data_IF_755622611058
#
_entry.id   IF_755622611058
#
_cell.length_a   1.000
_cell.length_b   1.000
_cell.length_c   1.000
_cell.angle_alpha   90.00
_cell.angle_beta   90.00
_cell.angle_gamma   90.00
#
_symmetry.space_group_name_H-M   'P 1'
#
loop_
_entity.id
_entity.type
_entity.pdbx_description
1 polymer ?
#
# COMPACT_ATOMS: atom_id res chain seq x y z
N UNK A 1 22.33 6.73 11.66
CA UNK A 1 21.11 7.51 12.03
C UNK A 1 19.68 6.09 12.23
N UNK A 2 19.05 6.55 12.98
CA UNK A 2 17.96 5.62 12.73
C UNK A 2 16.69 5.95 11.49
N UNK A 3 16.43 5.24 10.44
CA UNK A 3 15.08 5.15 9.97
C UNK A 3 14.09 4.91 10.42
N UNK A 4 12.90 5.42 10.28
CA UNK A 4 11.75 5.38 10.63
C UNK A 4 10.77 5.38 9.53
N UNK A 5 10.29 4.38 8.76
CA UNK A 5 9.22 4.13 7.60
C UNK A 5 8.49 3.02 7.18
N UNK A 6 7.94 2.97 6.90
CA UNK A 6 6.26 2.07 6.75
C UNK A 6 7.00 0.56 6.30
N UNK A 7 6.12 0.06 6.54
CA UNK A 7 6.39 -1.77 6.30
C UNK A 7 6.04 -2.03 5.00
N UNK A 8 6.39 -1.41 3.76
CA UNK A 8 5.61 -1.21 2.56
C UNK A 8 7.14 -1.88 1.42
N UNK A 9 6.42 -1.47 0.18
CA UNK A 9 7.80 -1.48 -0.93
C UNK A 9 8.35 -0.15 -1.28
N UNK A 10 7.44 0.78 -0.68
CA UNK A 10 8.55 1.96 -0.94
C UNK A 10 9.31 2.52 0.36
N UNK A 11 8.71 2.16 1.70
CA UNK A 11 9.41 1.92 2.51
C UNK A 11 10.61 1.44 2.74
N UNK A 12 10.75 0.18 2.34
CA UNK A 12 11.66 -1.07 2.01
C UNK A 12 12.89 0.13 0.62
N UNK A 13 12.33 0.52 -0.66
CA UNK A 13 12.84 1.63 -1.03
C UNK A 13 13.81 2.54 -0.82
N UNK A 14 13.09 3.57 0.06
CA UNK A 14 13.93 4.62 0.93
C UNK A 14 15.40 3.87 1.79
N UNK A 15 14.60 2.57 2.49
CA UNK A 15 15.66 1.99 3.54
C UNK A 15 17.01 1.67 2.47
N UNK A 16 16.77 1.05 1.32
CA UNK A 16 18.07 0.09 0.88
C UNK A 16 18.59 1.64 0.09
N UNK A 17 18.39 2.92 -0.34
CA UNK A 17 18.66 3.82 -0.91
C UNK A 17 19.61 4.53 -0.09
N UNK A 18 19.04 4.49 1.62
CA UNK A 18 20.02 5.44 2.21
C UNK A 18 20.68 4.57 2.83
N UNK A 19 20.97 2.93 3.08
CA UNK A 19 21.82 2.12 3.04
C UNK A 19 22.79 2.14 2.44
N UNK A 20 22.45 3.00 0.99
CA UNK A 20 23.81 2.72 -0.06
C UNK A 20 24.63 3.68 0.36
N UNK A 21 23.75 4.60 0.70
CA UNK A 21 24.35 6.37 0.72
C UNK A 21 25.08 6.56 2.55
N UNK A 22 25.24 5.14 3.17
CA UNK A 22 25.86 5.35 4.25
C UNK A 22 24.97 6.29 5.33
N UNK A 23 23.98 6.39 5.18
CA UNK A 23 23.14 7.67 6.14
C UNK A 23 22.92 6.91 7.14
N UNK A 24 22.13 5.86 7.21
CA UNK A 24 21.24 4.79 8.30
C UNK A 24 21.96 3.29 8.74
N UNK A 25 21.92 3.56 9.85
CA UNK A 25 22.83 1.91 10.69
C UNK A 25 21.26 1.46 11.48
N UNK A 26 20.18 1.62 11.61
CA UNK A 26 19.23 1.22 12.27
C UNK A 26 18.22 1.73 11.80
N UNK A 27 17.16 0.50 11.79
CA UNK A 27 15.56 0.54 11.19
C UNK A 27 14.00 -0.12 11.78
N UNK A 28 13.24 1.25 11.83
CA UNK A 28 11.99 0.76 12.65
C UNK A 28 10.65 0.96 11.50
N UNK A 29 10.53 -0.09 11.74
CA UNK A 29 9.04 0.02 10.75
C UNK A 29 7.90 0.31 11.77
N UNK A 30 6.86 1.46 11.07
CA UNK A 30 5.82 1.47 11.95
C UNK A 30 4.57 2.06 11.12
N UNK A 31 3.05 1.96 11.36
CA UNK A 31 2.39 2.22 10.84
C UNK A 31 2.46 3.88 10.70
N UNK A 32 1.32 4.56 9.89
CA UNK A 32 1.63 6.13 9.55
C UNK A 32 0.71 6.72 10.69
N UNK A 33 -0.19 6.10 11.51
CA UNK A 33 -0.90 6.69 12.34
C UNK A 33 -0.68 6.65 13.91
N UNK A 34 0.13 5.40 14.13
CA UNK A 34 0.97 5.54 15.40
C UNK A 34 2.10 6.37 15.67
N UNK A 35 2.59 7.00 14.45
CA UNK A 35 3.28 8.13 14.34
C UNK A 35 2.43 9.93 14.37
N UNK A 36 0.87 9.78 14.07
CA UNK A 36 0.36 10.95 14.56
C UNK A 36 -0.51 10.61 15.59
N UNK A 37 -0.87 9.66 16.28
CA UNK A 37 -0.86 9.56 17.72
C UNK A 37 0.23 9.77 18.43
N UNK A 38 1.52 10.08 18.21
CA UNK A 38 2.38 10.41 18.93
C UNK A 38 3.18 8.85 20.00
N UNK A 39 2.53 7.85 19.45
CA UNK A 39 3.24 6.88 19.94
C UNK A 39 4.44 6.02 19.53
N UNK A 40 4.96 6.71 18.59
CA UNK A 40 6.36 6.66 18.34
C UNK A 40 7.16 8.00 18.37
N UNK A 41 8.28 7.74 19.61
CA UNK A 41 9.10 8.56 20.09
C UNK A 41 10.09 9.06 18.46
N UNK A 42 10.60 9.54 18.17
CA UNK A 42 11.19 10.55 17.29
C UNK A 42 11.89 11.76 17.51
N UNK A 43 12.93 11.72 17.30
CA UNK A 43 14.55 12.85 17.63
C UNK A 43 15.14 13.01 16.87
N UNK A 44 16.24 13.99 16.88
CA UNK A 44 17.24 14.60 15.85
C UNK A 44 17.87 13.28 15.03
N UNK A 45 18.30 12.32 16.30
CA UNK A 45 18.83 11.06 15.28
C UNK A 45 18.04 10.45 14.22
N UNK A 46 16.24 10.88 13.99
CA UNK A 46 15.88 10.25 12.87
C UNK A 46 15.71 10.48 11.47
N UNK A 47 15.43 9.69 10.37
CA UNK A 47 15.48 9.72 9.27
C UNK A 47 13.81 9.22 9.19
N UNK A 48 13.20 10.42 8.65
CA UNK A 48 11.30 9.68 8.66
C UNK A 48 11.39 9.93 7.18
N UNK A 49 10.70 8.56 6.53
CA UNK A 49 10.89 8.54 5.15
C UNK A 49 9.28 8.07 4.91
N UNK A 50 8.55 8.26 3.99
CA UNK A 50 6.88 7.78 3.79
C UNK A 50 5.98 7.78 4.78
N UNK A 51 6.22 8.73 5.58
CA UNK A 51 5.15 8.80 7.23
C UNK A 51 5.02 10.38 7.27
N UNK A 52 4.17 10.66 8.09
CA UNK A 52 4.05 12.33 8.52
C UNK A 52 5.03 12.56 9.33
N UNK A 53 5.37 14.27 8.94
CA UNK A 53 5.75 15.04 9.81
C UNK A 53 6.19 14.51 11.03
N UNK A 54 7.06 14.66 11.59
CA UNK A 54 7.52 14.64 13.23
C UNK A 54 7.82 16.29 13.88
N UNK A 55 8.19 16.88 14.59
CA UNK A 55 8.55 17.72 14.97
C UNK A 55 9.85 17.40 15.99
N UNK A 56 11.03 17.73 15.15
CA UNK A 56 12.38 17.57 16.20
C UNK A 56 13.07 16.49 15.44
N UNK A 57 12.46 15.93 14.46
CA UNK A 57 13.39 14.61 13.72
C UNK A 57 14.52 15.40 12.86
N UNK A 58 15.68 14.30 12.56
CA UNK A 58 16.67 15.12 11.63
C UNK A 58 16.58 15.62 10.44
N UNK A 59 16.04 14.58 9.82
CA UNK A 59 15.66 14.64 8.27
C UNK A 59 14.31 13.98 7.88
N UNK A 60 13.33 14.60 6.80
CA UNK A 60 12.02 14.03 6.38
C UNK A 60 12.53 14.41 4.66
N UNK A 61 11.56 12.54 4.19
CA UNK A 61 11.36 12.57 3.13
C UNK A 61 9.94 11.88 2.59
N UNK A 62 8.95 12.93 1.87
CA UNK A 62 7.86 12.80 1.75
C UNK A 62 7.40 12.88 -0.02
N UNK A 63 6.55 12.66 -0.26
CA UNK A 63 5.62 12.40 -1.50
C UNK A 63 4.02 12.98 -0.94
N UNK A 64 3.31 12.70 0.25
CA UNK A 64 2.16 12.98 0.10
C UNK A 64 1.60 14.47 -0.21
N UNK A 65 0.67 14.78 -1.04
CA UNK A 65 -0.17 15.80 -0.96
C UNK A 65 -0.54 16.36 0.07
N UNK A 66 -1.23 15.15 0.98
CA UNK A 66 -1.74 15.92 1.90
C UNK A 66 -0.61 16.77 3.28
N UNK A 67 0.43 16.20 3.20
CA UNK A 67 1.19 17.32 4.25
C UNK A 67 1.23 18.53 3.98
N UNK A 68 1.09 18.67 2.27
CA UNK A 68 0.97 20.04 2.52
C UNK A 68 -0.54 20.88 2.72
N UNK A 69 -1.38 19.59 2.29
CA UNK A 69 -2.81 20.26 2.43
C UNK A 69 -2.74 20.90 4.29
N UNK A 70 -2.18 20.06 5.19
CA UNK A 70 -2.49 19.94 6.65
C UNK A 70 -1.46 21.09 6.89
N UNK A 71 -0.15 21.76 6.22
CA UNK A 71 0.83 22.73 6.60
C UNK A 71 1.39 22.53 8.19
N UNK A 72 1.13 21.33 8.76
CA UNK A 72 1.94 21.18 9.85
C UNK A 72 3.03 20.61 10.11
N UNK A 73 4.10 21.00 9.39
CA UNK A 73 5.24 20.73 9.08
C UNK A 73 5.95 21.99 9.38
N UNK A 74 6.97 22.89 9.46
CA UNK A 74 7.86 24.05 9.80
C UNK A 74 8.85 23.77 8.84
N UNK A 75 10.34 24.27 9.40
CA UNK A 75 11.21 24.19 8.34
C UNK A 75 11.95 22.79 8.96
N UNK A 76 12.30 21.84 8.09
CA UNK A 76 12.60 20.72 7.93
C UNK A 76 14.20 20.42 6.88
N UNK A 77 14.78 19.63 7.54
CA UNK A 77 16.07 19.27 6.69
C UNK A 77 15.58 17.87 5.64
N UNK A 78 15.59 17.87 4.96
CA UNK A 78 15.39 16.86 3.63
C UNK A 78 14.45 17.61 2.40
N UNK A 79 13.51 16.59 1.56
CA UNK A 79 11.94 17.11 0.94
C UNK A 79 11.18 16.30 1.00
N UNK A 80 10.39 17.28 0.88
CA UNK A 80 8.45 16.88 0.65
C UNK A 80 8.20 16.76 -0.97
N UNK A 81 7.76 15.98 -1.90
CA UNK A 81 7.97 16.44 -2.88
C UNK A 81 6.31 15.83 -3.46
N UNK A 82 5.66 16.50 -3.48
CA UNK A 82 3.88 15.66 -4.15
C UNK A 82 4.29 15.62 -5.76
N UNK A 83 4.64 15.62 -6.35
CA UNK A 83 4.63 15.46 -7.85
C UNK A 83 5.90 14.12 -8.35
N UNK A 84 6.34 13.71 -6.80
CA UNK A 84 7.28 12.47 -6.96
C UNK A 84 6.38 11.56 -6.95
N UNK A 85 6.21 10.08 -7.71
CA UNK A 85 5.46 8.86 -8.05
C UNK A 85 5.73 8.09 -6.54
N UNK A 86 6.60 8.09 -5.18
CA UNK A 86 6.90 7.17 -4.09
C UNK A 86 8.09 7.99 -3.59
N UNK A 87 7.96 7.80 -2.26
CA UNK A 87 9.03 8.49 -1.15
C UNK A 87 10.82 8.03 -1.39
N UNK A 88 10.42 6.90 -1.81
CA UNK A 88 11.97 6.28 -2.45
C UNK A 88 12.41 7.36 -3.75
N UNK A 89 11.36 7.52 -4.49
CA UNK A 89 12.29 8.37 -5.67
C UNK A 89 12.64 9.92 -5.46
N UNK A 90 11.80 10.53 -3.94
CA UNK A 90 12.38 11.97 -3.47
C UNK A 90 13.47 11.43 -2.90
N UNK A 91 14.14 10.33 -2.34
CA UNK A 91 15.00 10.22 -1.18
C UNK A 91 16.19 9.99 -2.70
N UNK A 92 15.88 9.28 -3.47
CA UNK A 92 16.88 8.45 -4.60
C UNK A 92 17.15 10.10 -5.40
N UNK A 93 16.03 10.98 -5.71
CA UNK A 93 16.40 12.69 -6.29
C UNK A 93 17.15 13.12 -5.60
N UNK A 94 17.09 13.36 -4.67
CA UNK A 94 18.01 14.01 -3.17
C UNK A 94 19.53 13.59 -3.20
N UNK A 95 19.97 12.23 -3.26
CA UNK A 95 21.20 12.20 -3.08
C UNK A 95 21.91 11.92 -4.51
N UNK A 96 21.07 12.29 -5.95
CA UNK A 96 21.50 12.79 -7.10
C UNK A 96 20.91 11.66 -8.21
N UNK A 97 20.01 10.74 -8.17
CA UNK A 97 19.42 9.64 -8.80
C UNK A 97 20.29 9.43 -9.84
N UNK A 98 19.70 8.76 -10.85
CA UNK A 98 20.54 7.87 -11.79
C UNK A 98 22.01 8.54 -12.20
N UNK A 99 22.71 9.59 -12.10
CA UNK A 99 23.89 10.07 -11.82
C UNK A 99 24.69 10.10 -10.76
N UNK A 100 23.73 10.46 -9.75
CA UNK A 100 24.27 9.81 -8.57
C UNK A 100 24.61 8.88 -7.72
N UNK A 101 24.06 7.61 -8.39
CA UNK A 101 23.98 6.17 -8.11
C UNK A 101 25.01 5.53 -8.87
N UNK A 102 25.69 4.94 -8.55
CA UNK A 102 26.50 3.84 -10.12
C UNK A 102 25.87 2.12 -9.21
N UNK A 103 24.48 2.33 -9.37
CA UNK A 103 24.30 0.67 -8.71
C UNK A 103 22.65 0.10 -9.33
N UNK A 104 22.57 -0.24 -10.39
CA UNK A 104 21.49 -0.55 -11.48
C UNK A 104 20.71 -1.14 -10.71
N UNK A 105 20.67 -1.99 -9.52
CA UNK A 105 19.72 -2.75 -8.89
C UNK A 105 18.63 -1.91 -8.07
N UNK A 106 19.58 -0.29 -7.69
CA UNK A 106 18.71 0.84 -7.53
C UNK A 106 17.79 1.48 -8.45
N UNK A 107 18.45 1.65 -9.12
CA UNK A 107 17.46 2.27 -10.06
C UNK A 107 16.53 1.15 -10.86
N UNK A 108 16.45 -0.24 -10.95
CA UNK A 108 15.46 -0.90 -10.85
C UNK A 108 14.47 -0.80 -9.95
N UNK A 109 15.16 -0.99 -8.77
CA UNK A 109 14.38 -0.84 -7.78
C UNK A 109 13.08 0.31 -7.49
N UNK A 110 14.08 1.49 -7.73
CA UNK A 110 13.12 2.78 -7.60
C UNK A 110 11.72 2.96 -8.14
N UNK A 111 11.88 2.47 -9.84
CA UNK A 111 11.60 2.48 -11.18
C UNK A 111 10.23 1.44 -10.76
N UNK A 112 10.36 -0.06 -9.73
CA UNK A 112 9.22 -0.97 -9.67
C UNK A 112 8.67 -0.13 -8.55
N UNK A 113 9.09 0.62 -7.36
CA UNK A 113 8.42 0.69 -6.17
C UNK A 113 7.66 2.02 -6.69
N UNK A 114 8.22 3.01 -7.53
CA UNK A 114 7.51 4.10 -8.19
C UNK A 114 6.32 3.51 -9.11
N UNK A 115 6.14 2.57 -9.83
CA UNK A 115 5.63 2.01 -10.68
C UNK A 115 3.76 1.10 -9.30
N UNK A 116 4.63 1.09 -8.26
CA UNK A 116 3.82 0.14 -7.06
C UNK A 116 3.04 0.69 -6.21
N UNK A 117 3.73 2.02 -5.85
CA UNK A 117 3.02 3.01 -5.20
C UNK A 117 1.57 3.80 -6.22
N UNK A 118 2.30 4.36 -6.99
CA UNK A 118 1.05 5.21 -8.23
C UNK A 118 0.22 4.14 -8.64
N UNK A 119 0.12 2.84 -8.36
CA UNK A 119 -0.84 1.41 -8.49
C UNK A 119 -0.49 1.29 -10.64
N UNK A 120 0.25 1.71 -10.99
CA UNK A 120 0.77 1.38 -12.42
C UNK A 120 0.92 0.31 -13.20
N UNK A 121 -0.15 -0.38 -13.03
CA UNK A 121 0.00 -2.05 -13.28
C UNK A 121 -1.24 -2.29 -14.34
N UNK A 122 -0.69 -2.83 -15.67
CA UNK A 122 -1.69 -3.40 -16.53
C UNK A 122 -2.39 -4.92 -15.86
N UNK A 123 -3.63 -5.18 -16.33
CA UNK A 123 -4.28 -6.08 -16.03
C UNK A 123 -3.95 -7.09 -15.86
N UNK A 124 -3.14 -7.92 -16.88
CA UNK A 124 -2.27 -8.85 -17.18
C UNK A 124 -0.95 -8.59 -16.46
N UNK A 125 -0.24 -8.07 -15.76
CA UNK A 125 0.60 -7.90 -14.61
C UNK A 125 0.27 -7.98 -12.95
N UNK A 126 -1.31 -7.40 -12.85
CA UNK A 126 -2.18 -7.91 -11.79
C UNK A 126 -2.74 -9.92 -11.62
N UNK A 127 -2.31 -9.91 -12.61
CA UNK A 127 -3.14 -11.29 -13.12
C UNK A 127 -2.40 -12.32 -13.32
N UNK A 128 -1.24 -12.15 -13.37
CA UNK A 128 -0.08 -13.13 -13.68
C UNK A 128 1.77 -12.23 -13.01
N UNK A 129 1.19 -11.67 -11.61
CA UNK A 129 2.51 -11.09 -11.17
C UNK A 129 4.02 -12.12 -11.21
N UNK A 130 4.98 -11.46 -11.95
CA UNK A 130 6.55 -12.00 -12.10
C UNK A 130 7.55 -10.65 -11.31
N UNK A 131 8.59 -11.14 -11.40
CA UNK A 131 9.58 -10.04 -11.28
C UNK A 131 9.38 -9.06 -9.94
N UNK A 132 9.54 -7.74 -10.41
CA UNK A 132 9.39 -6.89 -9.06
C UNK A 132 7.39 -6.23 -9.13
N UNK A 133 7.26 -7.06 -9.68
CA UNK A 133 5.49 -6.51 -9.69
C UNK A 133 5.18 -7.58 -8.72
N UNK A 134 5.77 -8.96 -8.49
CA UNK A 134 4.92 -9.95 -7.77
C UNK A 134 5.92 -9.50 -6.36
N UNK A 135 7.32 -9.35 -6.70
CA UNK A 135 8.19 -8.90 -4.99
C UNK A 135 7.23 -7.64 -4.35
N UNK A 136 6.68 -6.81 -4.97
CA UNK A 136 5.97 -5.75 -4.11
C UNK A 136 4.72 -5.96 -3.66
N UNK A 137 3.80 -7.05 -4.42
CA UNK A 137 2.80 -7.47 -4.32
C UNK A 137 3.01 -8.42 -2.62
N UNK A 138 4.16 -9.26 -2.95
CA UNK A 138 4.47 -10.10 -1.66
C UNK A 138 5.10 -9.40 -0.32
N UNK A 139 5.48 -8.58 -0.67
CA UNK A 139 5.94 -7.07 0.50
C UNK A 139 5.09 -6.40 1.19
N UNK A 140 3.65 -6.26 -0.13
CA UNK A 140 2.44 -5.26 0.19
C UNK A 140 1.72 -5.93 1.94
N UNK A 141 1.55 -5.59 2.98
CA UNK A 141 0.70 -5.91 3.81
C UNK A 141 -0.71 -5.53 3.33
N UNK A 142 -1.15 -5.06 2.62
CA UNK A 142 -2.78 -5.36 2.29
C UNK A 142 -2.84 -6.79 1.85
N UNK A 143 -1.52 -7.24 1.06
CA UNK A 143 -2.05 -8.24 0.36
C UNK A 143 -2.28 -9.71 1.38
N UNK A 144 -2.27 -9.70 2.49
CA UNK A 144 -2.12 -10.62 3.91
C UNK A 144 -1.32 -11.41 4.14
N UNK A 145 -0.46 -11.78 3.25
CA UNK A 145 0.38 -12.95 3.89
C UNK A 145 0.83 -13.00 5.02
N UNK A 146 1.32 -11.63 5.63
CA UNK A 146 1.38 -11.49 7.18
C UNK A 146 0.31 -12.42 7.97
N UNK A 147 -0.50 -12.72 7.59
CA UNK A 147 -1.17 -13.31 8.76
C UNK A 147 -0.60 -14.72 9.22
N UNK A 148 -0.27 -15.44 8.48
CA UNK A 148 0.74 -16.46 8.55
C UNK A 148 1.75 -16.22 9.24
N UNK A 149 2.11 -17.25 10.02
CA UNK A 149 3.25 -17.01 11.32
C UNK A 149 4.28 -18.71 11.66
N UNK A 150 3.98 -19.34 10.17
CA UNK A 150 4.44 -20.72 9.95
C UNK A 150 5.46 -20.38 9.11
N UNK A 151 5.95 -19.41 8.52
CA UNK A 151 7.04 -18.91 7.75
C UNK A 151 8.55 -19.02 8.67
N UNK A 152 9.96 -19.51 7.90
CA UNK A 152 11.44 -19.87 8.47
C UNK A 152 11.35 -18.60 9.10
N UNK A 153 11.21 -17.44 8.55
CA UNK A 153 11.63 -16.23 9.10
C UNK A 153 10.04 -15.19 9.25
N UNK A 154 9.96 -14.38 10.65
CA UNK A 154 9.38 -13.07 10.05
C UNK A 154 9.24 -12.43 9.48
N UNK A 155 8.23 -11.62 9.20
CA UNK A 155 8.11 -10.70 8.58
C UNK A 155 9.33 -9.40 8.09
N UNK A 156 9.59 -8.95 9.63
CA UNK A 156 10.40 -7.90 9.98
C UNK A 156 11.65 -8.09 9.65
N UNK A 157 11.98 -9.74 9.90
CA UNK A 157 13.45 -10.46 9.64
C UNK A 157 13.72 -10.42 8.21
N UNK A 158 12.45 -10.62 6.91
CA UNK A 158 12.51 -10.65 5.79
C UNK A 158 12.57 -9.31 5.39
N UNK A 159 12.16 -8.02 6.01
CA UNK A 159 11.71 -7.14 5.41
C UNK A 159 13.57 -6.32 5.51
N UNK A 160 14.58 -6.98 6.68
CA UNK A 160 15.75 -6.24 6.85
C UNK A 160 16.12 -6.74 5.84
N UNK A 161 16.14 -8.20 5.54
CA UNK A 161 16.96 -9.17 4.06
C UNK A 161 16.92 -8.08 3.12
N UNK A 162 15.71 -8.21 2.93
CA UNK A 162 15.36 -7.36 1.62
C UNK A 162 16.01 -6.25 1.32
N UNK A 163 16.16 -5.43 2.55
CA UNK A 163 17.21 -4.01 1.94
C UNK A 163 18.28 -4.71 1.17
N UNK A 164 19.09 -5.31 2.04
CA UNK A 164 20.69 -5.85 1.23
C UNK A 164 20.14 -6.39 -0.33
N UNK A 165 18.98 -7.22 -0.32
CA UNK A 165 18.84 -8.38 -1.65
C UNK A 165 18.42 -6.86 -2.73
N UNK A 166 17.61 -5.97 -2.31
CA UNK A 166 17.18 -5.17 -3.57
C UNK A 166 18.27 -4.17 -3.54
N UNK A 167 19.40 -4.49 -3.14
CA UNK A 167 20.77 -3.64 -3.45
C UNK A 167 21.65 -4.46 -4.06
N UNK A 168 21.85 -5.28 -4.43
CA UNK A 168 22.66 -6.25 -4.99
C UNK A 168 22.03 -7.23 -5.86
N UNK A 169 21.12 -7.29 -5.90
CA UNK A 169 20.46 -8.58 -6.35
C UNK A 169 19.61 -8.06 -7.95
N UNK A 170 18.74 -8.80 -8.21
CA UNK A 170 17.82 -8.83 -9.49
C UNK A 170 16.91 -9.48 -8.84
N UNK A 171 15.26 -8.60 -9.60
CA UNK A 171 14.35 -9.21 -8.74
C UNK A 171 13.87 -10.70 -8.83
N UNK A 172 14.97 -11.26 -10.07
CA UNK A 172 15.09 -13.10 -10.31
C UNK A 172 15.47 -13.59 -9.62
N UNK A 173 16.94 -13.22 -8.72
CA UNK A 173 17.92 -13.27 -8.26
C UNK A 173 17.22 -13.62 -6.45
N UNK A 174 16.22 -11.77 -6.18
CA UNK A 174 15.20 -12.19 -5.38
C UNK A 174 14.75 -13.49 -4.74
N UNK A 175 13.60 -13.42 -6.43
CA UNK A 175 12.55 -14.66 -6.25
C UNK A 175 12.66 -16.17 -6.12
N UNK A 176 14.32 -16.16 -5.89
CA UNK A 176 14.97 -17.38 -6.05
C UNK A 176 15.29 -17.68 -4.52
N UNK A 177 15.67 -16.61 -3.60
CA UNK A 177 16.04 -17.03 -2.57
C UNK A 177 14.90 -17.82 -1.67
N UNK A 178 15.12 -18.54 -0.70
CA UNK A 178 14.25 -19.59 0.16
C UNK A 178 13.31 -18.96 1.10
N UNK A 179 13.18 -17.80 1.74
CA UNK A 179 12.03 -17.08 2.18
C UNK A 179 11.22 -16.35 1.09
N UNK A 180 11.89 -16.08 0.23
CA UNK A 180 11.04 -15.33 -0.40
C UNK A 180 9.87 -16.45 -1.41
N UNK A 181 10.79 -17.52 -1.86
CA UNK A 181 10.19 -18.71 -2.81
C UNK A 181 8.60 -19.25 -1.96
N UNK A 182 8.91 -18.87 -0.57
CA UNK A 182 8.50 -20.05 0.31
C UNK A 182 7.02 -19.14 0.39
N UNK A 183 6.68 -18.02 0.21
CA UNK A 183 6.22 -16.67 0.35
C UNK A 183 5.41 -16.58 -0.73
N UNK A 184 6.28 -16.80 -1.92
CA UNK A 184 5.73 -16.48 -3.40
C UNK A 184 4.37 -18.00 -3.72
N UNK A 185 5.10 -19.11 -3.51
CA UNK A 185 4.64 -20.25 -3.76
C UNK A 185 3.10 -19.74 -3.42
N UNK A 186 3.12 -19.83 -1.70
CA UNK A 186 1.67 -19.69 -0.96
C UNK A 186 1.00 -18.62 -1.24
N UNK A 187 1.32 -17.28 -1.60
CA UNK A 187 0.59 -16.60 -2.55
C UNK A 187 -0.21 -17.05 -3.99
N UNK A 188 0.75 -17.70 -4.82
CA UNK A 188 0.01 -18.39 -5.71
C UNK A 188 -0.91 -19.48 -5.36
N UNK A 189 -0.90 -20.28 -4.04
CA UNK A 189 -1.59 -21.03 -3.97
C UNK A 189 -2.84 -20.17 -3.34
N UNK A 190 -3.08 -18.99 -2.51
CA UNK A 190 -3.95 -18.31 -2.03
C UNK A 190 -4.35 -17.45 -3.71
N UNK A 191 -3.60 -17.00 -4.10
CA UNK A 191 -4.15 -15.94 -5.51
C UNK A 191 -6.05 -17.13 -5.88
N UNK A 192 -5.24 -18.39 -6.11
CA UNK A 192 -6.26 -18.86 -6.80
C UNK A 192 -7.63 -19.18 -6.02
N UNK A 193 -7.60 -19.23 -4.66
CA UNK A 193 -8.66 -19.00 -3.82
C UNK A 193 -9.41 -17.65 -3.32
N UNK A 194 -8.89 -16.63 -3.69
CA UNK A 194 -8.83 -15.67 -3.57
C UNK A 194 -9.78 -15.02 -4.28
N UNK A 195 -9.41 -15.44 -6.01
CA UNK A 195 -10.41 -14.94 -7.00
C UNK A 195 -11.26 -15.81 -7.50
N UNK A 196 -11.44 -17.43 -6.91
CA UNK A 196 -12.86 -18.25 -6.32
C UNK A 196 -13.59 -16.73 -5.31
N UNK A 197 -13.28 -16.61 -4.63
CA UNK A 197 -14.05 -15.83 -3.32
C UNK A 197 -14.44 -14.44 -4.05
N UNK A 198 -13.89 -13.78 -4.80
CA UNK A 198 -14.20 -12.44 -5.43
C UNK A 198 -14.90 -12.59 -6.62
N UNK A 199 -15.08 -13.82 -7.33
CA UNK A 199 -15.79 -14.01 -8.30
C UNK A 199 -17.16 -14.55 -7.69
N UNK A 200 -17.23 -15.37 -6.39
CA UNK A 200 -18.77 -15.75 -5.91
C UNK A 200 -19.11 -14.90 -5.66
N UNK A 201 -18.35 -13.83 -4.84
CA UNK A 201 -19.32 -12.92 -3.39
C UNK A 201 -19.11 -11.60 -4.41
N UNK A 202 -19.02 -11.16 -5.79
CA UNK A 202 -19.10 -10.27 -6.35
C UNK A 202 -20.24 -9.98 -7.27
N UNK A 203 -20.85 -8.87 -7.48
CA UNK A 203 -21.96 -8.55 -8.04
C UNK A 203 -21.65 -7.15 -8.59
N UNK A 204 -21.54 -7.10 -10.23
CA UNK A 204 -21.81 -5.65 -11.09
C UNK A 204 -22.80 -4.91 -11.14
N UNK A 205 -23.13 -3.79 -10.76
CA UNK A 205 -23.97 -2.32 -10.21
C UNK A 205 -23.19 -1.41 -11.33
N UNK A 206 -24.36 -1.56 -12.83
CA UNK A 206 -23.33 -0.42 -13.15
C UNK A 206 -21.84 -0.02 -13.64
N UNK A 207 -21.59 0.73 -12.95
CA UNK A 207 -20.01 1.07 -12.68
C UNK A 207 -19.89 1.02 -11.43
N UNK A 208 -19.98 0.34 -10.24
CA UNK A 208 -19.51 -0.17 -9.77
C UNK A 208 -19.16 -1.67 -9.59
N UNK A 209 -18.50 -2.61 -9.23
CA UNK A 209 -18.55 -3.68 -8.43
C UNK A 209 -18.84 -3.90 -7.14
N UNK A 210 -19.54 -4.49 -6.54
CA UNK A 210 -19.86 -4.89 -4.99
C UNK A 210 -19.10 -5.99 -4.82
N UNK A 211 -18.29 -5.79 -3.68
CA UNK A 211 -18.08 -7.09 -3.03
C UNK A 211 -18.45 -7.60 -1.80
N UNK A 212 -18.98 -8.45 -1.62
CA UNK A 212 -19.80 -8.77 0.07
C UNK A 212 -19.32 -9.70 0.20
N UNK A 213 -18.42 -9.60 1.60
CA UNK A 213 -17.87 -10.48 2.12
C UNK A 213 -18.29 -10.96 3.16
N UNK A 214 -19.69 -10.71 3.66
CA UNK A 214 -20.18 -11.08 4.76
C UNK A 214 -20.28 -12.49 5.07
N UNK A 215 -20.72 -12.94 4.11
CA UNK A 215 -21.16 -14.53 4.29
C UNK A 215 -19.91 -15.26 4.20
N UNK A 216 -18.79 -14.50 4.21
CA UNK A 216 -17.35 -15.40 4.02
C UNK A 216 -16.81 -15.98 5.09
N UNK A 217 -16.67 -16.70 5.57
CA UNK A 217 -15.42 -17.43 6.50
C UNK A 217 -14.09 -16.70 6.59
N UNK A 218 -13.60 -17.20 5.47
CA UNK A 218 -12.05 -17.09 5.27
C UNK A 218 -11.98 -16.27 4.58
N UNK A 219 -11.08 -14.84 4.10
CA UNK A 219 -11.07 -13.78 3.36
C UNK A 219 -9.40 -14.09 3.25
N UNK A 220 -9.40 -15.04 1.76
CA UNK A 220 -8.37 -15.29 1.61
C UNK A 220 -7.30 -14.31 1.04
N UNK A 221 -5.47 -14.74 0.56
CA UNK A 221 -4.75 -13.65 0.87
C UNK A 221 -4.86 -13.13 -1.22
N UNK A 222 -4.86 -12.25 -1.36
CA UNK A 222 -4.08 -11.67 -3.09
C UNK A 222 -3.92 -10.50 -2.56
N UNK A 223 -3.23 -9.76 -4.51
CA UNK A 223 -2.95 -8.59 -4.31
C UNK A 223 -4.05 -7.61 -4.70
N UNK A 224 -4.60 -6.44 -4.10
CA UNK A 224 -5.35 -5.28 -3.76
C UNK A 224 -6.23 -5.46 -5.08
N UNK A 225 -5.58 -5.66 -6.47
CA UNK A 225 -6.06 -5.02 -7.42
C UNK A 225 -6.42 -6.08 -8.75
N UNK A 226 -6.82 -7.42 -7.93
CA UNK A 226 -7.41 -8.88 -8.48
C UNK A 226 -8.93 -8.00 -8.68
N UNK A 227 -9.86 -7.56 -8.14
CA UNK A 227 -10.95 -7.32 -8.11
C UNK A 227 -11.38 -6.19 -9.20
N UNK A 228 -10.63 -5.26 -9.81
CA UNK A 228 -10.37 -4.86 -10.89
C UNK A 228 -10.06 -5.03 -12.10
N UNK A 229 -8.79 -6.48 -12.10
CA UNK A 229 -8.91 -7.02 -13.20
C UNK A 229 -9.37 -8.24 -13.74
N UNK A 230 -10.35 -8.48 -12.61
CA UNK A 230 -11.89 -9.63 -13.03
C UNK A 230 -12.96 -8.66 -13.58
N UNK A 231 -13.21 -7.32 -12.94
CA UNK A 231 -14.50 -6.65 -13.45
C UNK A 231 -13.97 -5.51 -13.91
N UNK A 232 -13.02 -5.24 -15.20
CA UNK A 232 -12.56 -4.20 -15.96
C UNK A 232 -13.23 -3.17 -16.28
N UNK A 233 -14.56 -3.29 -16.79
CA UNK A 233 -15.73 -2.47 -16.74
C UNK A 233 -15.86 -1.38 -16.06
N UNK A 234 -16.09 -1.96 -14.89
CA UNK A 234 -16.21 -1.68 -13.27
C UNK A 234 -15.37 -0.43 -13.09
N UNK A 235 -15.41 0.80 -12.83
CA UNK A 235 -14.51 1.92 -12.32
C UNK A 235 -14.08 2.03 -11.28
N UNK A 236 -14.94 1.77 -10.68
CA UNK A 236 -15.48 1.73 -8.62
C UNK A 236 -15.35 0.44 -8.10
N UNK A 237 -15.50 -0.18 -6.92
CA UNK A 237 -15.34 -0.95 -6.36
C UNK A 237 -15.81 -0.50 -5.05
N UNK A 238 -16.87 -1.17 -4.41
CA UNK A 238 -17.58 -1.42 -2.74
C UNK A 238 -17.26 -2.45 -2.24
N UNK A 239 -16.38 -2.43 -1.17
CA UNK A 239 -16.35 -3.92 -0.77
C UNK A 239 -16.98 -3.48 0.61
N UNK A 240 -17.90 -5.00 0.90
CA UNK A 240 -18.58 -4.82 2.43
C UNK A 240 -18.09 -6.29 3.28
N UNK A 241 -17.87 -5.56 4.46
CA UNK A 241 -17.26 -6.89 5.38
C UNK A 241 -17.67 -6.78 6.74
N UNK A 242 -17.19 -7.39 7.49
CA UNK A 242 -17.67 -7.39 9.05
C UNK A 242 -16.23 -6.69 9.90
N UNK A 243 -16.39 -6.07 10.31
CA UNK A 243 -15.60 -5.27 11.24
C UNK A 243 -14.68 -5.81 12.42
N UNK A 244 -14.25 -5.27 13.46
CA UNK A 244 -14.06 -5.76 14.65
C UNK A 244 -14.42 -6.73 15.32
N UNK A 245 -14.26 -8.01 15.66
CA UNK A 245 -15.51 -8.86 16.29
C UNK A 245 -17.05 -9.02 15.60
N UNK A 246 -16.88 -8.56 14.55
CA UNK A 246 -18.46 -8.53 14.23
C UNK A 246 -19.40 -7.52 14.37
N UNK A 247 -18.77 -6.39 15.26
CA UNK A 247 -19.60 -5.51 15.88
C UNK A 247 -20.00 -4.78 15.06
N UNK A 248 -19.58 -4.23 13.81
CA UNK A 248 -19.57 -3.01 12.94
C UNK A 248 -19.53 -3.69 11.50
N UNK A 249 -20.47 -3.20 10.50
CA UNK A 249 -20.00 -3.45 9.11
C UNK A 249 -18.79 -2.23 8.41
N UNK A 250 -17.59 -2.48 7.99
CA UNK A 250 -17.04 -1.51 7.47
C UNK A 250 -17.35 -1.58 5.86
N UNK A 251 -17.43 -0.89 5.17
CA UNK A 251 -17.81 -0.54 3.74
C UNK A 251 -16.68 0.45 3.34
N UNK A 252 -15.87 -0.09 2.40
CA UNK A 252 -14.48 0.43 1.72
C UNK A 252 -14.76 0.63 -0.05
N UNK A 253 -14.35 1.98 -0.46
CA UNK A 253 -14.87 2.47 -1.37
C UNK A 253 -13.29 2.33 -2.22
N UNK A 254 -12.96 2.16 -3.87
CA UNK A 254 -11.78 2.05 -4.42
C UNK A 254 -11.77 2.19 -5.75
N UNK A 255 -11.07 3.65 -6.16
CA UNK A 255 -10.79 3.46 -7.80
C UNK A 255 -10.46 2.57 -8.45
N UNK A 256 -10.93 2.16 -9.50
CA UNK A 256 -10.51 0.92 -10.23
C UNK A 256 -8.98 1.51 -11.01
N UNK A 257 -8.18 0.73 -10.82
CA UNK A 257 -6.45 1.10 -11.51
C UNK A 257 -6.63 0.75 -13.20
N UNK A 258 -7.72 0.08 -13.75
CA UNK A 258 -7.23 -0.62 -15.03
C UNK A 258 -8.72 0.47 -15.44
N UNK A 259 -9.82 0.93 -15.07
CA UNK A 259 -11.10 1.88 -15.67
C UNK A 259 -10.90 2.83 -14.71
N UNK A 260 -9.91 4.20 -14.89
CA UNK A 260 -10.13 5.17 -14.22
C UNK A 260 -10.90 6.13 -14.57
N UNK A 261 -11.85 5.88 -15.22
CA UNK A 261 -12.96 6.86 -15.09
C UNK A 261 -13.40 7.40 -14.44
N UNK A 262 -13.91 7.24 -13.04
CA UNK A 262 -14.52 6.98 -11.64
C UNK A 262 -14.20 8.89 -11.70
N UNK A 263 -15.17 9.54 -11.50
CA UNK A 263 -15.05 10.69 -10.48
C UNK A 263 -15.67 11.39 -9.21
N UNK A 264 -16.53 10.35 -9.03
CA UNK A 264 -16.79 10.66 -7.48
C UNK A 264 -15.96 10.87 -6.21
N UNK A 265 -16.00 11.67 -5.44
CA UNK A 265 -15.24 12.02 -4.64
C UNK A 265 -15.72 11.41 -3.35
N UNK A 266 -14.97 10.04 -3.00
CA UNK A 266 -14.99 8.87 -2.21
C UNK A 266 -14.94 9.46 -0.81
N UNK A 267 -13.70 10.23 -0.51
CA UNK A 267 -13.53 10.51 0.63
C UNK A 267 -14.96 11.46 1.32
N UNK A 268 -15.10 12.40 0.50
CA UNK A 268 -16.51 13.34 1.15
C UNK A 268 -17.24 12.56 1.40
N UNK A 269 -17.79 11.07 -0.12
CA UNK A 269 -18.93 10.56 0.10
C UNK A 269 -19.15 9.46 1.90
N UNK A 270 -17.62 9.34 1.83
CA UNK A 270 -17.57 8.24 2.99
C UNK A 270 -17.80 9.22 4.77
N UNK A 271 -17.09 10.29 4.48
CA UNK A 271 -17.68 10.90 5.34
C UNK A 271 -18.98 11.36 5.76
N UNK A 272 -19.80 11.79 4.78
CA UNK A 272 -21.02 11.56 5.32
C UNK A 272 -21.69 10.73 6.10
N UNK A 273 -20.92 9.09 6.28
CA UNK A 273 -21.39 8.47 7.08
C UNK A 273 -20.65 7.91 7.80
N UNK A 274 -19.97 8.79 8.26
CA UNK A 274 -19.05 8.82 9.49
C UNK A 274 -18.13 8.42 9.27
N UNK A 275 -16.87 8.07 7.90
CA UNK A 275 -15.56 7.70 8.06
C UNK A 275 -15.03 8.65 7.19
N UNK A 276 -14.73 7.95 6.35
CA UNK A 276 -13.37 9.67 5.56
C UNK A 276 -12.52 8.30 4.51
N UNK A 277 -11.66 9.39 3.83
CA UNK A 277 -10.67 8.92 2.80
C UNK A 277 -10.13 10.28 1.77
N UNK A 278 -9.62 9.60 1.22
CA UNK A 278 -9.06 10.53 0.16
C UNK A 278 -10.32 10.37 -0.97
N UNK A 279 -10.15 11.42 -2.39
CA UNK A 279 -10.66 11.29 -3.09
C UNK A 279 -10.83 10.18 -4.28
N UNK A 280 -10.07 9.35 -4.16
CA UNK A 280 -10.20 7.94 -5.18
C UNK A 280 -10.31 6.81 -4.19
N UNK A 281 -10.62 7.08 -2.83
CA UNK A 281 -10.68 5.67 -1.79
C UNK A 281 -10.53 6.36 -0.51
N UNK A 282 -11.60 5.70 0.13
CA UNK A 282 -12.07 5.79 1.18
C UNK A 282 -12.61 4.31 1.95
N UNK A 283 -13.01 4.86 3.32
CA UNK A 283 -13.75 3.69 4.21
C UNK A 283 -15.11 4.38 5.46
N UNK A 284 -15.90 3.66 5.72
CA UNK A 284 -16.90 3.90 6.79
C UNK A 284 -16.72 2.77 7.27
N UNK A 285 -17.15 3.10 8.93
CA UNK A 285 -18.23 1.91 9.88
C UNK A 285 -19.13 2.01 10.26
N UNK A 286 -20.45 1.35 10.19
CA UNK A 286 -22.04 1.87 10.18
C UNK A 286 -22.54 0.77 11.30
N UNK A 287 -22.82 0.43 12.20
CA UNK A 287 -23.88 -0.75 12.76
C UNK A 287 -24.62 -1.22 11.88
N UNK A 288 -25.05 -2.56 12.50
CA UNK A 288 -25.54 -3.60 12.17
C UNK A 288 -26.89 -2.88 11.30
N UNK A 289 -27.73 -2.25 11.74
CA UNK A 289 -28.63 -1.74 11.46
C UNK A 289 -29.35 -1.00 10.63
N UNK A 290 -27.97 -0.34 10.60
CA UNK A 290 -27.64 0.90 9.12
C UNK A 290 -26.83 0.27 8.29
N UNK A 291 -26.62 -0.68 7.90
CA UNK A 291 -25.52 -1.06 7.32
C UNK A 291 -26.37 -1.37 5.42
N UNK A 292 -27.52 -1.60 5.61
CA UNK A 292 -28.47 -2.12 4.37
C UNK A 292 -28.64 -0.77 3.55
N UNK A 293 -29.09 0.09 5.10
CA UNK A 293 -29.37 1.77 4.13
C UNK A 293 -28.23 2.45 3.71
N UNK A 294 -26.79 2.28 4.55
CA UNK A 294 -25.95 2.91 3.57
C UNK A 294 -25.05 2.17 2.76
N UNK A 295 -25.15 1.32 2.12
CA UNK A 295 -25.11 0.46 1.20
C UNK A 295 -25.57 0.77 0.25
N UNK A 296 -26.91 0.84 -0.17
CA UNK A 296 -27.98 1.64 -1.11
C UNK A 296 -27.20 2.75 -1.04
N UNK A 297 -27.60 4.12 -0.33
CA UNK A 297 -27.16 5.24 -0.17
C UNK A 297 -25.74 4.95 -0.82
N UNK A 298 -24.91 4.71 -0.52
CA UNK A 298 -23.29 4.75 -1.04
C UNK A 298 -23.20 4.51 -2.91
N UNK A 299 -24.16 3.32 -3.01
CA UNK A 299 -24.17 2.50 -3.99
C UNK A 299 -24.59 3.70 -5.37
N UNK A 300 -25.82 3.95 -4.77
CA UNK A 300 -26.80 4.85 -5.85
C UNK A 300 -25.73 6.39 -5.99
N UNK A 301 -24.71 6.59 -5.22
CA UNK A 301 -24.39 8.00 -4.90
C UNK A 301 -22.69 7.90 -6.45
N UNK A 302 -22.36 6.38 -6.28
CA UNK A 302 -21.57 5.69 -6.72
C UNK A 302 -21.55 5.73 -8.10
N UNK A 303 -22.94 5.52 -8.43
CA UNK A 303 -23.18 5.26 -9.83
C UNK A 303 -23.48 6.46 -10.85
N UNK A 304 -23.51 7.63 -9.96
CA UNK A 304 -23.55 9.21 -10.87
C UNK A 304 -22.53 9.60 -10.93
N UNK A 305 -21.54 8.81 -10.82
CA UNK A 305 -20.12 10.00 -11.59
C UNK A 305 -19.08 8.93 -11.91
#
# INVERSE_FOLDING_TARGET
MRLVTRSDFDGLGCAAILKEVGKIDDIKFVHPKDVQDGKIEVTSNDILANIPYVKGCGVWYDHHSSEQERKAFGEFKGKCDPTASSAARVVYNFYGGYDGFKNDHLDDLVDAVDRSDSALFTKEEILDPDGWVLLSFVMDPRTGLGRYRDYRISNYALMMDMIDYCREKTDKQILELPDIKERTIRYFEQDKLFREMLLQNSTAHDSVVLLDLRDQEEIYTGNRFLLYSLFPEQNISMTVMWGFQRQNIVITCGYSIINRTATVDVGSLMLKHGGGGHHRVGTCQVSVEKAEQAIREILETLNKG
#
